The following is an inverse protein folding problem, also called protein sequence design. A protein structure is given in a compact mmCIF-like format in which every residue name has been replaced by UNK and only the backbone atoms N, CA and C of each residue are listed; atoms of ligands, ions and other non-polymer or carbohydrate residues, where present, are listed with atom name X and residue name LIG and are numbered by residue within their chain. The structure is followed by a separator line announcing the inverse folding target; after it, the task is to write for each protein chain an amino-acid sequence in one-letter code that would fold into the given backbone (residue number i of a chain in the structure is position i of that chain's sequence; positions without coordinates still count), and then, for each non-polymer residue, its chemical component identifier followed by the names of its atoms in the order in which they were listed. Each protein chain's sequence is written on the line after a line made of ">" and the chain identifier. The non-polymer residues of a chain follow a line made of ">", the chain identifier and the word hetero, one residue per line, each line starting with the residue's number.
data_IF_318616971089
#
_entry.id   IF_318616971089
#
_cell.length_a   1.000
_cell.length_b   1.000
_cell.length_c   1.000
_cell.angle_alpha   90.00
_cell.angle_beta   90.00
_cell.angle_gamma   90.00
#
_symmetry.space_group_name_H-M   'P 1'
#
loop_
_entity.id
_entity.type
_entity.pdbx_description
1 polymer ?
#
# COMPACT_ATOMS: atom_id res chain seq x y z
N UNK A 1 -28.80 11.36 -37.18
CA UNK A 1 -29.39 11.41 -38.38
C UNK A 1 -30.27 10.23 -38.09
N UNK A 2 -31.54 10.31 -38.11
CA UNK A 2 -32.67 9.40 -37.67
C UNK A 2 -32.53 8.44 -38.48
N UNK A 3 -32.35 6.77 -37.67
CA UNK A 3 -32.65 5.73 -38.63
C UNK A 3 -33.92 5.95 -40.20
N UNK A 4 -33.03 5.66 -41.29
CA UNK A 4 -34.32 5.90 -42.31
C UNK A 4 -34.42 7.22 -42.64
N UNK A 5 -33.55 8.12 -42.83
CA UNK A 5 -33.24 8.91 -43.43
C UNK A 5 -32.48 8.84 -44.79
N UNK A 6 -33.18 9.03 -45.71
CA UNK A 6 -32.24 9.17 -47.65
C UNK A 6 -32.05 10.37 -47.87
N UNK A 7 -31.70 10.65 -48.88
CA UNK A 7 -30.95 11.66 -49.54
C UNK A 7 -29.67 12.85 -49.09
N UNK A 8 -29.19 13.71 -49.66
CA UNK A 8 -28.24 14.44 -49.08
C UNK A 8 -28.67 15.36 -48.06
N UNK A 9 -27.55 14.89 -46.87
CA UNK A 9 -27.64 15.22 -45.91
C UNK A 9 -26.41 16.55 -45.45
N UNK A 10 -26.74 17.60 -45.20
CA UNK A 10 -26.00 18.54 -45.25
C UNK A 10 -25.72 18.65 -43.61
N UNK A 11 -24.96 18.43 -42.98
CA UNK A 11 -24.20 18.55 -41.50
C UNK A 11 -24.12 19.43 -41.19
N UNK A 12 -24.64 20.73 -39.82
CA UNK A 12 -23.37 21.71 -39.80
C UNK A 12 -23.01 21.49 -38.61
N UNK A 13 -21.82 21.96 -37.99
CA UNK A 13 -20.90 21.84 -36.97
C UNK A 13 -21.58 22.98 -35.81
N UNK A 14 -21.71 22.77 -34.73
CA UNK A 14 -22.35 23.73 -33.88
C UNK A 14 -21.32 23.71 -33.28
N UNK A 15 -20.18 25.20 -33.38
CA UNK A 15 -19.27 25.59 -32.77
C UNK A 15 -19.76 25.88 -31.29
N UNK A 16 -18.90 25.82 -29.99
CA UNK A 16 -19.47 26.44 -28.83
C UNK A 16 -17.99 27.07 -28.17
N UNK A 17 -17.80 27.96 -28.26
CA UNK A 17 -17.08 29.02 -27.72
C UNK A 17 -16.79 28.13 -26.50
N UNK A 18 -15.44 28.04 -25.80
CA UNK A 18 -15.06 27.55 -24.30
C UNK A 18 -14.38 28.56 -23.99
N UNK A 19 -14.77 29.24 -22.75
CA UNK A 19 -14.41 30.58 -22.23
C UNK A 19 -14.12 30.71 -20.72
N UNK A 20 -14.84 29.54 -20.15
CA UNK A 20 -14.66 29.66 -19.09
C UNK A 20 -12.95 28.96 -18.44
N UNK A 21 -12.52 29.73 -17.80
CA UNK A 21 -10.70 29.36 -17.40
C UNK A 21 -10.47 28.67 -16.10
N UNK A 22 -10.06 27.16 -16.70
CA UNK A 22 -10.09 26.09 -15.64
C UNK A 22 -9.78 26.37 -14.37
N UNK A 23 -10.36 26.00 -13.24
CA UNK A 23 -10.41 26.33 -11.72
C UNK A 23 -11.13 24.98 -11.01
N UNK A 24 -10.27 24.69 -10.05
CA UNK A 24 -10.81 23.59 -8.73
C UNK A 24 -12.41 23.69 -8.80
N UNK A 25 -13.07 22.73 -8.81
CA UNK A 25 -14.67 22.75 -8.61
C UNK A 25 -15.64 22.95 -9.93
N UNK A 26 -15.13 22.76 -10.79
CA UNK A 26 -16.02 22.58 -12.19
C UNK A 26 -16.08 21.19 -12.67
N UNK A 27 -15.17 20.61 -11.84
CA UNK A 27 -15.84 18.62 -12.08
C UNK A 27 -15.79 18.28 -10.62
N UNK A 28 -16.85 17.56 -10.25
CA UNK A 28 -16.99 16.50 -9.52
C UNK A 28 -16.90 14.94 -9.63
N UNK A 29 -16.30 14.17 -8.72
CA UNK A 29 -15.74 12.59 -9.00
C UNK A 29 -16.67 12.31 -8.07
N UNK A 30 -17.99 11.36 -8.77
CA UNK A 30 -19.49 11.02 -8.82
C UNK A 30 -18.82 9.47 -8.00
N UNK A 31 -17.79 9.19 -8.63
CA UNK A 31 -17.16 7.55 -8.25
C UNK A 31 -15.21 7.29 -8.54
N UNK A 32 -14.92 6.51 -7.50
CA UNK A 32 -13.59 6.02 -8.10
C UNK A 32 -13.52 5.09 -7.27
N UNK A 33 -13.58 3.76 -8.16
CA UNK A 33 -13.53 2.41 -7.51
C UNK A 33 -13.15 1.19 -8.48
N UNK A 34 -13.00 0.32 -7.89
CA UNK A 34 -12.91 -0.60 -8.21
C UNK A 34 -14.32 -1.67 -8.62
N UNK A 35 -14.83 -2.03 -9.75
CA UNK A 35 -16.10 -2.38 -9.91
C UNK A 35 -16.50 -3.99 -10.11
N UNK A 36 -15.08 -4.76 -10.90
CA UNK A 36 -15.02 -5.76 -11.01
C UNK A 36 -13.89 -6.04 -11.21
N UNK A 37 -13.76 -7.90 -11.19
CA UNK A 37 -11.76 -8.26 -11.35
C UNK A 37 -11.33 -7.11 -11.95
N UNK A 38 -10.09 -6.78 -12.00
CA UNK A 38 -8.79 -6.24 -12.95
C UNK A 38 -9.49 -5.07 -13.97
N UNK A 39 -10.61 -4.09 -12.58
CA UNK A 39 -11.35 -3.36 -13.43
C UNK A 39 -11.49 -2.10 -12.78
N UNK A 40 -11.11 -0.90 -13.15
CA UNK A 40 -11.44 0.62 -12.01
C UNK A 40 -12.03 1.00 -12.81
N UNK A 41 -13.30 1.56 -12.40
CA UNK A 41 -13.97 3.06 -12.63
C UNK A 41 -13.77 4.12 -12.11
N UNK A 42 -13.84 5.29 -12.75
CA UNK A 42 -13.97 6.55 -12.55
C UNK A 42 -14.77 7.16 -13.15
N UNK A 43 -16.37 7.69 -12.37
CA UNK A 43 -17.57 8.08 -12.94
C UNK A 43 -17.52 9.71 -12.67
N UNK A 44 -17.26 10.48 -13.41
CA UNK A 44 -17.54 12.43 -13.13
C UNK A 44 -18.62 13.24 -13.36
N UNK A 45 -18.89 14.03 -12.85
CA UNK A 45 -19.80 15.46 -13.76
C UNK A 45 -18.86 16.79 -13.98
N UNK A 46 -19.09 17.37 -14.87
CA UNK A 46 -17.81 18.37 -15.37
C UNK A 46 -18.70 19.86 -16.48
N UNK A 47 -18.64 20.77 -15.84
CA UNK A 47 -19.00 21.82 -16.01
C UNK A 47 -19.02 22.20 -17.32
N UNK A 48 -20.10 22.54 -18.55
CA UNK A 48 -19.48 22.98 -19.69
C UNK A 48 -18.58 24.19 -20.22
N UNK A 49 -18.34 24.45 -20.90
CA UNK A 49 -17.58 25.51 -21.78
C UNK A 49 -15.94 26.10 -20.74
N UNK A 50 -15.46 24.71 -20.63
CA UNK A 50 -14.05 24.88 -19.99
C UNK A 50 -13.18 25.15 -21.15
N UNK A 51 -12.21 25.97 -20.98
CA UNK A 51 -11.40 26.59 -21.95
C UNK A 51 -10.29 25.23 -21.85
N UNK A 52 -9.41 25.26 -22.74
CA UNK A 52 -8.70 24.07 -23.05
C UNK A 52 -7.84 24.03 -24.54
N UNK A 53 -6.67 23.58 -24.74
CA UNK A 53 -6.03 23.20 -25.87
C UNK A 53 -6.92 22.40 -26.59
N UNK A 54 -7.54 21.49 -26.19
CA UNK A 54 -8.73 20.14 -26.80
C UNK A 54 -9.33 20.22 -26.39
N UNK A 55 -10.33 18.97 -27.02
CA UNK A 55 -11.49 18.37 -27.32
C UNK A 55 -11.66 17.58 -25.53
N UNK A 56 -10.86 17.17 -24.81
CA UNK A 56 -10.73 16.24 -23.93
C UNK A 56 -10.83 16.64 -22.99
N UNK A 57 -11.11 15.89 -21.85
CA UNK A 57 -11.35 16.14 -20.13
C UNK A 57 -10.38 14.98 -20.19
N UNK A 58 -9.23 15.02 -19.10
CA UNK A 58 -8.36 14.27 -18.83
C UNK A 58 -8.52 13.20 -17.30
N UNK A 59 -8.52 12.14 -16.75
CA UNK A 59 -7.78 11.31 -15.69
C UNK A 59 -6.73 11.62 -16.02
N UNK A 60 -6.41 12.45 -14.43
CA UNK A 60 -4.83 12.44 -14.32
C UNK A 60 -4.40 11.72 -13.01
N UNK A 61 -3.33 11.33 -12.87
CA UNK A 61 -2.62 11.12 -11.58
C UNK A 61 -2.44 11.91 -10.90
N UNK A 62 -2.24 12.39 -9.70
CA UNK A 62 -2.06 13.17 -8.76
C UNK A 62 -1.01 13.03 -7.52
N UNK A 63 -0.15 13.50 -7.20
CA UNK A 63 1.02 13.43 -6.05
C UNK A 63 0.12 13.88 -5.14
N UNK A 64 -0.05 12.64 -4.47
CA UNK A 64 -0.78 12.74 -3.10
C UNK A 64 0.06 13.43 -1.90
N UNK A 65 0.81 13.79 -2.28
CA UNK A 65 2.14 15.14 -0.77
C UNK A 65 1.63 16.31 -1.47
N UNK A 66 2.14 16.49 -2.71
CA UNK A 66 1.71 18.12 -3.85
C UNK A 66 0.68 18.19 -4.09
N UNK A 67 -0.39 17.20 -4.33
CA UNK A 67 -1.68 17.67 -4.46
C UNK A 67 -1.56 17.93 -5.83
N UNK A 68 -0.52 18.31 -7.02
CA UNK A 68 -0.31 18.07 -8.19
C UNK A 68 -0.84 17.27 -9.41
N UNK A 69 -1.21 17.60 -10.45
CA UNK A 69 -1.37 16.73 -11.24
C UNK A 69 0.15 16.04 -12.17
N UNK A 70 -0.03 15.20 -12.39
CA UNK A 70 1.36 15.27 -12.85
C UNK A 70 1.70 14.09 -14.50
N UNK A 71 1.03 13.32 -14.92
CA UNK A 71 0.43 12.85 -16.01
C UNK A 71 -0.64 11.98 -16.32
N UNK A 72 -1.51 12.27 -17.55
CA UNK A 72 -2.83 11.49 -17.59
C UNK A 72 -2.85 10.01 -17.59
N UNK A 73 -3.58 9.57 -17.04
CA UNK A 73 -4.55 7.88 -17.07
C UNK A 73 -5.05 7.68 -18.08
N UNK A 74 -5.78 8.72 -18.79
CA UNK A 74 -6.97 8.55 -19.77
C UNK A 74 -7.29 9.70 -20.29
N UNK A 75 -7.92 9.80 -21.41
CA UNK A 75 -8.73 10.82 -21.68
C UNK A 75 -10.07 10.23 -21.98
N UNK A 76 -10.98 11.17 -22.80
CA UNK A 76 -12.36 11.55 -22.84
C UNK A 76 -12.92 12.19 -23.28
N UNK A 77 -13.79 12.32 -24.97
CA UNK A 77 -14.45 13.44 -25.05
C UNK A 77 -14.96 14.47 -24.26
N UNK A 78 -15.20 15.35 -24.58
CA UNK A 78 -16.04 16.81 -23.27
C UNK A 78 -17.54 16.45 -23.78
N UNK A 79 -18.20 16.14 -22.24
CA UNK A 79 -19.56 15.62 -22.08
C UNK A 79 -19.96 16.61 -20.51
N UNK A 80 -20.89 16.43 -20.33
CA UNK A 80 -21.27 16.94 -19.16
C UNK A 80 -21.12 15.50 -17.98
N UNK A 81 -21.59 14.39 -18.38
CA UNK A 81 -21.32 13.04 -17.69
C UNK A 81 -19.84 12.42 -18.34
N UNK A 82 -18.98 12.11 -17.83
CA UNK A 82 -17.63 11.11 -18.04
C UNK A 82 -17.42 10.04 -17.31
N UNK A 83 -16.94 9.12 -17.43
CA UNK A 83 -17.24 7.46 -17.11
C UNK A 83 -15.42 7.27 -17.94
N UNK A 84 -14.48 6.65 -17.42
CA UNK A 84 -13.23 5.99 -17.13
C UNK A 84 -12.80 5.16 -16.68
N UNK A 85 -13.14 4.01 -17.56
CA UNK A 85 -12.80 2.45 -17.21
C UNK A 85 -11.51 1.72 -17.43
N UNK A 86 -10.72 1.14 -16.64
CA UNK A 86 -9.55 1.41 -16.24
C UNK A 86 -8.98 -0.31 -16.39
N UNK A 87 -7.90 -0.63 -16.69
CA UNK A 87 -7.74 -2.50 -16.79
C UNK A 87 -6.66 -2.48 -16.13
N UNK A 88 -6.51 -2.92 -14.77
CA UNK A 88 -5.40 -3.32 -14.16
C UNK A 88 -5.26 -4.23 -14.54
N UNK A 89 -4.87 -5.29 -15.88
CA UNK A 89 -4.04 -5.53 -16.41
C UNK A 89 -3.27 -5.01 -17.63
N UNK A 90 -3.54 -3.89 -17.84
CA UNK A 90 -2.62 -2.99 -18.67
C UNK A 90 -1.63 -2.05 -18.11
N UNK A 91 -2.30 -1.48 -16.27
CA UNK A 91 -1.13 -0.96 -15.38
C UNK A 91 -2.16 -1.36 -14.42
N UNK A 92 -1.27 -2.25 -13.54
CA UNK A 92 -1.83 -2.19 -11.80
C UNK A 92 -1.68 -0.69 -10.83
N UNK A 93 -1.17 -0.02 -11.57
CA UNK A 93 -0.70 1.62 -10.74
C UNK A 93 -2.81 1.99 -10.89
N UNK A 94 -3.30 1.75 -11.81
CA UNK A 94 -4.92 2.19 -11.94
C UNK A 94 -5.58 1.30 -10.76
N UNK A 95 -5.01 0.57 -9.89
CA UNK A 95 -5.86 0.49 -8.40
C UNK A 95 -5.53 1.20 -7.59
N UNK A 96 -3.69 1.80 -7.84
CA UNK A 96 -3.39 2.45 -6.07
C UNK A 96 -3.79 3.91 -6.38
N UNK A 97 -3.49 5.04 -7.68
CA UNK A 97 -2.96 6.18 -7.57
C UNK A 97 -4.20 7.37 -7.15
N UNK A 98 -3.88 8.11 -6.80
CA UNK A 98 -5.07 9.36 -6.64
C UNK A 98 -5.71 9.55 -8.14
N UNK A 99 -6.41 10.22 -8.19
CA UNK A 99 -7.02 10.72 -9.57
C UNK A 99 -7.54 11.98 -9.47
N UNK A 100 -7.64 13.11 -10.35
CA UNK A 100 -8.12 13.98 -10.26
C UNK A 100 -8.91 13.92 -11.84
N UNK A 101 -9.82 14.69 -11.73
CA UNK A 101 -10.25 15.56 -13.45
C UNK A 101 -9.60 16.98 -14.08
N UNK A 102 -9.50 16.42 -14.99
CA UNK A 102 -8.34 18.14 -15.41
C UNK A 102 -8.36 18.32 -17.07
N UNK A 103 -7.98 19.49 -16.94
CA UNK A 103 -8.26 19.46 -19.20
C UNK A 103 -6.64 19.79 -19.12
N UNK A 104 -6.20 19.91 -20.52
CA UNK A 104 -4.83 20.42 -21.37
C UNK A 104 -4.81 21.81 -21.64
N UNK A 105 -3.60 23.09 -20.85
CA UNK A 105 -4.21 24.01 -21.09
C UNK A 105 -2.34 24.75 -20.97
N UNK A 106 -2.10 25.62 -21.86
CA UNK A 106 -0.49 25.55 -22.09
C UNK A 106 0.59 24.27 -21.68
N UNK A 107 0.36 23.17 -22.31
CA UNK A 107 1.27 22.39 -22.12
C UNK A 107 1.15 21.80 -20.46
N UNK A 108 0.17 22.38 -20.02
CA UNK A 108 0.16 21.63 -18.16
C UNK A 108 -1.39 21.27 -18.14
N UNK A 109 -1.59 20.63 -16.99
CA UNK A 109 -2.73 19.87 -16.60
C UNK A 109 -3.19 20.73 -15.33
N UNK A 110 -4.67 21.19 -15.26
CA UNK A 110 -5.32 22.06 -14.71
C UNK A 110 -6.48 21.33 -13.82
N UNK A 111 -6.11 21.26 -12.94
CA UNK A 111 -7.11 20.05 -12.12
C UNK A 111 -8.49 21.08 -12.17
N UNK A 112 -9.72 20.32 -12.41
CA UNK A 112 -11.24 20.89 -12.22
C UNK A 112 -11.88 20.32 -11.04
N UNK A 113 -11.66 19.24 -10.43
CA UNK A 113 -12.04 18.32 -9.39
C UNK A 113 -11.11 18.71 -7.90
N UNK A 114 -12.04 18.02 -6.92
CA UNK A 114 -11.32 17.11 -5.58
C UNK A 114 -10.73 16.18 -6.50
N UNK A 115 -9.14 15.57 -5.72
CA UNK A 115 -8.97 14.09 -5.53
C UNK A 115 -9.51 13.09 -4.84
N UNK A 116 -9.46 12.26 -5.64
CA UNK A 116 -9.75 11.06 -4.90
C UNK A 116 -8.65 9.55 -4.86
N UNK A 117 -8.61 9.27 -4.61
CA UNK A 117 -8.17 7.44 -3.99
C UNK A 117 -9.25 6.16 -4.78
N UNK A 118 -8.68 5.54 -5.74
CA UNK A 118 -9.87 4.09 -5.73
C UNK A 118 -10.47 3.83 -4.63
N UNK A 119 -11.34 3.55 -4.34
CA UNK A 119 -11.75 2.46 -3.27
C UNK A 119 -12.21 1.15 -3.89
N UNK A 120 -12.48 -0.21 -2.80
CA UNK A 120 -12.86 -1.48 -3.05
C UNK A 120 -11.55 -2.22 -3.92
N UNK A 121 -10.43 -2.16 -3.74
CA UNK A 121 -9.32 -2.93 -4.19
C UNK A 121 -9.40 -4.19 -4.11
N UNK A 122 -10.46 -5.09 -3.55
CA UNK A 122 -9.83 -5.82 -3.07
C UNK A 122 -11.39 -6.78 -4.47
N UNK A 123 -12.06 -5.48 -5.27
CA UNK A 123 -12.97 -6.19 -5.94
C UNK A 123 -12.35 -6.07 -7.11
N UNK A 124 -11.48 -5.83 -7.39
CA UNK A 124 -10.22 -5.83 -8.72
C UNK A 124 -9.94 -6.89 -8.49
N UNK A 125 -9.42 -7.94 -7.50
CA UNK A 125 -8.68 -9.28 -7.20
C UNK A 125 -8.75 -9.99 -7.90
N UNK A 126 -7.73 -10.45 -8.55
CA UNK A 126 -8.29 -12.29 -9.56
C UNK A 126 -8.49 -13.54 -8.50
N UNK A 127 -7.60 -13.57 -7.13
CA UNK A 127 -7.84 -14.18 -6.15
C UNK A 127 -8.44 -14.06 -5.15
N UNK A 128 -9.90 -14.58 -5.11
CA UNK A 128 -10.62 -14.26 -4.53
C UNK A 128 -10.81 -15.68 -2.64
N UNK A 129 -10.15 -16.01 -2.73
CA UNK A 129 -10.01 -17.30 -1.97
C UNK A 129 -10.09 -16.76 -0.53
N UNK A 130 -11.12 -17.71 -0.02
CA UNK A 130 -11.13 -17.11 1.76
C UNK A 130 -9.76 -17.35 2.35
N UNK A 131 -10.09 -16.22 3.52
CA UNK A 131 -8.63 -16.28 3.85
C UNK A 131 -8.67 -17.76 5.00
N UNK A 132 -7.41 -17.94 5.28
CA UNK A 132 -7.31 -19.31 5.82
C UNK A 132 -6.38 -18.96 7.29
N UNK A 133 -6.88 -19.23 8.43
CA UNK A 133 -5.80 -18.30 9.65
C UNK A 133 -4.75 -20.08 10.53
N UNK A 134 -5.37 -20.90 9.54
CA UNK A 134 -4.31 -22.26 9.77
C UNK A 134 -5.16 -22.97 11.04
N UNK A 135 -4.90 -24.40 11.09
CA UNK A 135 -5.43 -25.13 11.76
C UNK A 135 -4.71 -24.62 13.40
N UNK A 136 -3.31 -24.34 13.09
CA UNK A 136 -2.60 -24.31 14.91
C UNK A 136 -1.77 -22.57 14.35
N UNK A 137 -1.85 -22.10 15.92
CA UNK A 137 -1.05 -20.89 15.67
C UNK A 137 0.61 -21.18 15.71
N UNK A 138 0.91 -22.69 15.83
CA UNK A 138 2.59 -23.22 15.73
C UNK A 138 3.02 -22.98 14.50
N UNK A 139 3.86 -21.32 14.40
CA UNK A 139 4.76 -21.26 12.88
C UNK A 139 6.02 -21.21 13.49
N UNK A 140 6.59 -21.48 12.09
CA UNK A 140 7.93 -21.60 11.79
C UNK A 140 8.55 -20.43 11.23
N UNK A 141 9.73 -19.34 11.28
CA UNK A 141 10.48 -19.27 10.40
C UNK A 141 11.39 -19.93 9.61
N UNK A 142 12.00 -20.21 8.52
CA UNK A 142 12.86 -20.88 7.90
C UNK A 142 13.65 -20.54 6.76
N UNK A 143 14.64 -20.95 6.32
CA UNK A 143 14.96 -19.63 4.96
C UNK A 143 15.19 -20.67 3.92
N UNK A 144 14.94 -22.18 4.13
CA UNK A 144 15.49 -23.25 3.35
C UNK A 144 14.47 -24.08 3.04
N UNK A 145 14.36 -25.19 3.71
CA UNK A 145 13.14 -26.29 3.45
C UNK A 145 11.91 -26.16 3.84
N UNK A 146 11.02 -26.11 2.96
CA UNK A 146 9.14 -26.06 3.40
C UNK A 146 8.93 -27.60 4.56
N UNK A 147 9.42 -28.60 4.37
CA UNK A 147 9.88 -30.11 4.60
C UNK A 147 9.51 -29.98 6.80
N UNK A 148 10.62 -29.05 6.88
CA UNK A 148 10.85 -28.41 7.95
C UNK A 148 9.50 -27.67 9.12
N UNK A 149 8.68 -27.09 8.34
CA UNK A 149 6.97 -26.85 8.47
C UNK A 149 6.30 -28.15 9.18
N UNK A 150 6.19 -29.09 8.50
CA UNK A 150 5.19 -30.00 8.32
C UNK A 150 5.65 -30.89 9.52
N UNK A 151 7.48 -31.31 9.55
CA UNK A 151 7.85 -32.04 10.28
C UNK A 151 7.90 -31.61 12.15
N UNK A 152 8.09 -30.61 12.07
CA UNK A 152 7.37 -29.96 12.69
C UNK A 152 5.73 -29.54 13.51
N UNK A 153 4.97 -29.98 12.74
CA UNK A 153 3.56 -30.03 12.88
C UNK A 153 3.25 -28.47 12.91
N UNK A 154 4.10 -27.37 11.96
CA UNK A 154 3.01 -26.11 11.99
C UNK A 154 2.55 -25.77 10.94
N UNK A 155 1.73 -25.13 11.05
CA UNK A 155 0.99 -24.55 10.01
C UNK A 155 1.00 -22.60 9.32
N UNK A 156 1.99 -22.70 10.47
CA UNK A 156 2.04 -21.20 9.77
C UNK A 156 3.96 -21.11 9.63
N UNK A 157 3.81 -20.07 8.17
CA UNK A 157 5.53 -20.05 7.37
C UNK A 157 5.92 -18.37 7.35
N UNK A 158 7.11 -18.11 8.24
CA UNK A 158 7.48 -16.57 8.54
C UNK A 158 8.31 -16.88 7.30
N UNK A 159 8.82 -15.38 6.42
CA UNK A 159 9.30 -15.02 5.36
C UNK A 159 9.86 -13.60 5.76
N UNK A 160 11.11 -13.33 5.83
CA UNK A 160 11.95 -12.03 5.61
C UNK A 160 11.67 -11.71 4.10
N UNK A 161 11.88 -10.46 3.90
CA UNK A 161 11.86 -10.16 2.59
C UNK A 161 12.57 -8.35 2.36
N UNK A 162 14.11 -8.39 2.39
CA UNK A 162 13.95 -6.93 2.00
C UNK A 162 13.89 -6.29 0.35
N UNK A 163 14.05 -4.93 0.67
CA UNK A 163 14.10 -4.59 -0.56
C UNK A 163 15.24 -4.30 -1.52
N UNK A 164 16.53 -4.72 -0.92
CA UNK A 164 17.65 -4.81 -1.83
C UNK A 164 17.04 -6.14 -2.55
N UNK A 165 17.00 -7.35 -2.18
CA UNK A 165 16.19 -8.55 -2.74
C UNK A 165 15.30 -8.47 -4.31
N UNK A 166 14.99 -7.37 -3.62
CA UNK A 166 13.97 -6.75 -5.42
C UNK A 166 14.19 -6.20 -6.09
N UNK A 167 14.69 -4.98 -5.42
CA UNK A 167 14.95 -3.90 -6.55
C UNK A 167 16.77 -3.77 -6.50
N UNK A 168 17.73 -4.03 -6.17
CA UNK A 168 18.89 -4.15 -6.24
C UNK A 168 19.10 -3.91 -7.57
N UNK A 169 18.97 -5.75 -8.28
CA UNK A 169 19.24 -6.14 -9.28
C UNK A 169 18.66 -6.95 -10.34
N UNK A 170 17.68 -5.90 -10.47
CA UNK A 170 16.45 -6.05 -11.28
C UNK A 170 16.56 -6.26 -12.72
N UNK A 171 16.11 -7.58 -13.03
CA UNK A 171 15.95 -7.88 -14.66
C UNK A 171 14.98 -7.86 -15.22
N UNK A 172 13.80 -8.31 -14.11
CA UNK A 172 12.59 -8.52 -14.82
C UNK A 172 11.81 -6.59 -15.01
N UNK A 173 11.31 -6.47 -16.25
CA UNK A 173 10.64 -5.47 -16.32
C UNK A 173 9.29 -5.34 -15.92
N UNK A 174 9.08 -3.88 -15.00
CA UNK A 174 7.74 -3.82 -14.96
C UNK A 174 6.84 -2.42 -15.25
N UNK A 175 5.69 -2.25 -15.54
CA UNK A 175 5.42 -1.27 -16.31
C UNK A 175 4.37 -1.03 -14.90
N UNK A 176 5.06 0.32 -14.97
CA UNK A 176 4.12 1.29 -13.62
C UNK A 176 3.50 2.59 -14.20
N UNK A 177 2.46 2.99 -14.20
CA UNK A 177 2.02 4.72 -14.94
C UNK A 177 2.33 5.03 -15.99
N UNK A 178 3.07 4.07 -16.66
CA UNK A 178 3.42 4.64 -18.25
C UNK A 178 5.25 4.62 -17.64
N UNK A 179 6.06 4.33 -16.73
CA UNK A 179 7.32 3.88 -16.41
C UNK A 179 7.44 2.72 -16.29
N UNK A 180 8.76 2.26 -17.24
CA UNK A 180 9.38 0.77 -16.78
C UNK A 180 10.63 1.10 -15.46
N UNK A 181 9.91 0.07 -14.36
CA UNK A 181 10.89 -0.52 -13.15
C UNK A 181 11.66 -1.82 -13.90
N UNK A 182 12.65 -2.12 -13.03
CA UNK A 182 12.87 -3.33 -13.33
C UNK A 182 13.33 -4.07 -11.23
N UNK A 183 12.79 -5.30 -11.86
CA UNK A 183 12.80 -6.05 -10.14
C UNK A 183 13.48 -7.34 -10.42
N UNK A 184 13.80 -7.97 -9.25
CA UNK A 184 14.41 -9.47 -9.38
C UNK A 184 13.39 -10.36 -9.26
N UNK A 185 13.79 -11.45 -10.31
CA UNK A 185 13.06 -12.44 -10.51
C UNK A 185 12.88 -13.30 -9.09
N UNK A 186 11.69 -13.30 -8.40
CA UNK A 186 10.84 -13.95 -7.81
C UNK A 186 11.31 -15.68 -7.40
N UNK A 187 11.51 -16.35 -8.44
CA UNK A 187 11.67 -17.65 -8.32
C UNK A 187 11.54 -18.52 -7.03
N UNK A 188 12.84 -18.45 -6.87
CA UNK A 188 12.95 -19.21 -5.39
C UNK A 188 11.83 -18.72 -4.21
N UNK A 189 11.57 -17.65 -4.38
CA UNK A 189 9.87 -17.47 -3.25
C UNK A 189 9.03 -18.03 -3.81
N UNK A 190 8.93 -17.88 -5.07
CA UNK A 190 7.50 -18.63 -5.27
C UNK A 190 7.28 -19.90 -5.30
N UNK A 191 8.72 -20.81 -5.42
CA UNK A 191 8.85 -22.34 -5.51
C UNK A 191 8.17 -22.49 -3.84
N UNK A 192 9.18 -21.61 -2.69
CA UNK A 192 8.53 -22.33 -1.12
C UNK A 192 7.41 -21.71 -1.05
N UNK A 193 6.89 -20.47 -1.79
CA UNK A 193 4.95 -20.15 -1.44
C UNK A 193 4.23 -20.80 -2.03
N UNK A 194 4.42 -22.06 -3.09
CA UNK A 194 3.59 -22.25 -3.83
C UNK A 194 3.67 -23.97 -2.96
N UNK A 195 4.60 -24.36 -2.48
CA UNK A 195 4.56 -25.43 -1.58
C UNK A 195 4.44 -25.37 -0.88
N UNK A 196 4.21 -24.19 0.65
CA UNK A 196 3.45 -24.14 1.35
C UNK A 196 2.14 -24.04 0.97
N UNK A 197 1.17 -23.15 0.29
CA UNK A 197 0.04 -23.02 -0.28
C UNK A 197 -0.96 -24.53 -0.74
N UNK A 198 -0.13 -25.54 -1.50
CA UNK A 198 -0.02 -27.12 -1.46
C UNK A 198 -0.26 -27.57 -0.22
N UNK A 199 0.75 -27.58 0.81
CA UNK A 199 0.42 -27.92 1.90
C UNK A 199 -0.45 -27.41 2.88
N UNK A 200 -1.34 -26.28 2.66
CA UNK A 200 -2.57 -25.54 3.12
C UNK A 200 -1.20 -24.52 4.50
N UNK A 201 -0.37 -24.69 4.43
CA UNK A 201 0.68 -23.95 5.44
C UNK A 201 0.34 -22.31 5.42
N UNK A 202 0.12 -21.61 5.94
CA UNK A 202 -0.14 -20.14 6.12
C UNK A 202 1.18 -19.21 5.65
N UNK A 203 1.22 -18.85 4.96
CA UNK A 203 2.26 -17.60 4.31
C UNK A 203 2.35 -16.07 5.19
N UNK A 204 3.48 -15.64 5.97
CA UNK A 204 3.40 -14.69 6.29
C UNK A 204 4.55 -14.08 5.44
N UNK A 205 4.98 -12.73 5.21
CA UNK A 205 5.92 -12.15 4.74
C UNK A 205 6.07 -10.44 5.20
N UNK A 206 7.05 -10.45 5.74
CA UNK A 206 7.55 -8.82 6.01
C UNK A 206 8.38 -8.73 5.11
N UNK A 207 8.30 -7.57 5.10
CA UNK A 207 8.84 -6.27 3.97
C UNK A 207 9.44 -4.99 4.45
N UNK A 208 11.02 -5.35 4.46
CA UNK A 208 11.69 -3.91 4.82
C UNK A 208 12.89 -3.36 3.95
N UNK A 209 12.82 -2.25 4.25
CA UNK A 209 13.47 -1.64 3.66
C UNK A 209 14.69 -1.46 3.93
N UNK A 210 15.31 -2.05 3.61
CA UNK A 210 17.45 -2.15 4.01
C UNK A 210 17.99 -1.19 3.19
N UNK A 211 19.59 -1.25 3.43
CA UNK A 211 20.54 -0.59 2.46
C UNK A 211 20.95 -0.79 1.22
N UNK A 212 20.74 -0.35 0.27
CA UNK A 212 21.18 -0.90 -0.77
C UNK A 212 22.06 -0.12 -1.96
N UNK A 213 22.81 -0.14 -2.69
CA UNK A 213 22.95 1.02 -3.65
C UNK A 213 21.96 0.63 -4.96
N UNK A 214 20.91 -0.22 -4.63
CA UNK A 214 19.85 0.06 -6.11
C UNK A 214 18.65 0.30 -4.92
N UNK A 215 18.64 0.87 -4.15
CA UNK A 215 17.65 1.12 -2.83
C UNK A 215 17.50 2.59 -2.33
N UNK A 216 18.63 2.92 -1.89
CA UNK A 216 18.63 4.29 -1.38
C UNK A 216 18.27 5.06 -1.89
N UNK A 217 17.37 5.77 -3.25
CA UNK A 217 16.92 6.73 -3.38
C UNK A 217 14.71 6.44 -2.92
N UNK A 218 14.47 5.10 -2.71
CA UNK A 218 13.60 5.06 -1.15
C UNK A 218 13.95 4.92 -0.38
N UNK A 219 14.96 5.90 0.25
CA UNK A 219 15.10 6.20 1.51
C UNK A 219 14.58 7.21 1.69
N UNK A 220 14.43 7.76 2.68
CA UNK A 220 13.61 9.34 3.31
C UNK A 220 14.71 9.87 3.63
N UNK A 221 15.42 11.32 2.87
CA UNK A 221 16.54 12.04 2.74
C UNK A 221 17.00 12.46 4.73
N UNK A 222 15.79 12.66 4.83
CA UNK A 222 16.08 12.53 6.46
C UNK A 222 16.85 11.63 7.24
N UNK A 223 16.57 10.00 7.04
CA UNK A 223 17.39 8.94 7.38
C UNK A 223 17.95 8.52 6.23
N UNK A 224 18.46 9.27 5.42
CA UNK A 224 19.36 8.21 4.38
C UNK A 224 21.27 8.30 5.19
N UNK A 225 21.44 7.69 5.88
CA UNK A 225 22.58 7.53 6.53
C UNK A 225 22.78 5.98 6.94
N UNK A 226 24.22 5.52 6.18
CA UNK A 226 24.11 3.80 6.10
C UNK A 226 24.45 3.38 7.93
N UNK A 227 24.11 2.29 8.25
CA UNK A 227 24.64 2.07 9.61
C UNK A 227 23.38 1.11 10.33
N UNK A 228 22.30 1.96 10.42
CA UNK A 228 20.69 1.15 10.15
C UNK A 228 20.22 -0.08 9.86
N UNK A 229 19.60 -1.01 10.45
CA UNK A 229 18.81 -2.02 9.96
C UNK A 229 18.10 -1.78 8.88
N UNK A 230 16.99 -1.41 9.19
CA UNK A 230 16.21 -0.87 8.01
C UNK A 230 15.52 0.51 8.41
N UNK A 231 15.02 1.08 6.88
CA UNK A 231 14.53 2.61 7.16
C UNK A 231 13.21 3.03 6.89
N UNK A 232 12.65 4.20 7.30
CA UNK A 232 12.05 5.01 6.91
C UNK A 232 11.90 5.45 5.05
N UNK A 233 10.44 4.93 4.41
CA UNK A 233 10.06 5.30 2.86
C UNK A 233 10.23 6.74 2.40
N UNK A 234 10.53 7.31 1.11
CA UNK A 234 10.89 8.30 0.67
C UNK A 234 9.60 8.41 0.37
N UNK A 235 8.56 9.15 0.58
CA UNK A 235 7.17 9.18 0.04
C UNK A 235 7.38 10.81 -0.78
N UNK A 236 8.46 11.41 0.00
CA UNK A 236 8.17 13.08 -0.82
C UNK A 236 8.39 13.47 -2.28
N UNK A 237 9.56 12.45 -2.80
CA UNK A 237 10.13 11.88 -4.17
C UNK A 237 8.91 11.34 -4.99
N UNK A 238 8.32 12.26 -5.87
CA UNK A 238 7.94 11.36 -6.85
C UNK A 238 7.95 10.02 -7.40
N UNK A 239 9.43 10.05 -8.03
CA UNK A 239 10.59 8.90 -8.41
C UNK A 239 10.34 7.66 -7.56
N UNK A 240 10.83 8.23 -6.50
CA UNK A 240 11.07 7.30 -4.92
C UNK A 240 9.87 6.54 -4.72
N UNK A 241 8.92 7.42 -4.53
CA UNK A 241 7.17 6.81 -4.21
C UNK A 241 6.96 5.94 -5.26
N UNK A 242 6.94 6.51 -6.96
CA UNK A 242 6.31 5.06 -7.91
C UNK A 242 7.14 3.92 -7.77
N UNK A 243 8.68 4.24 -7.48
CA UNK A 243 9.29 2.87 -7.19
C UNK A 243 8.95 2.12 -6.50
N UNK A 244 8.43 2.98 -4.95
CA UNK A 244 8.12 1.84 -4.02
C UNK A 244 6.66 1.31 -4.02
N UNK A 245 5.53 2.02 -4.94
CA UNK A 245 4.69 1.66 -5.46
C UNK A 245 4.45 0.28 -6.49
N UNK A 246 5.47 1.13 -7.53
CA UNK A 246 5.86 -0.42 -8.71
C UNK A 246 6.30 -1.96 -7.89
N UNK A 247 7.04 -1.70 -7.07
CA UNK A 247 7.77 -2.73 -6.35
C UNK A 247 6.44 -3.55 -5.38
N UNK A 248 5.67 -2.57 -4.69
CA UNK A 248 4.82 -3.58 -3.66
C UNK A 248 3.65 -3.60 -4.92
N UNK A 249 3.31 -3.52 -6.13
CA UNK A 249 2.38 -4.05 -7.17
C UNK A 249 3.14 -4.93 -7.87
N UNK A 250 4.47 -5.19 -7.93
CA UNK A 250 4.86 -6.45 -8.58
C UNK A 250 5.39 -7.42 -8.00
N UNK A 251 5.58 -7.15 -6.36
CA UNK A 251 5.15 -8.22 -5.13
C UNK A 251 3.52 -8.50 -5.15
N UNK A 252 2.43 -8.15 -5.29
CA UNK A 252 1.58 -8.44 -4.89
C UNK A 252 0.97 -9.35 -6.08
N UNK A 253 1.62 -8.73 -7.48
CA UNK A 253 1.18 -9.80 -8.84
C UNK A 253 2.23 -11.11 -8.81
N UNK A 254 2.91 -11.48 -8.61
CA UNK A 254 3.32 -12.47 -7.77
C UNK A 254 2.70 -13.42 -6.87
N UNK A 255 2.63 -13.03 -5.79
CA UNK A 255 2.24 -13.33 -4.57
C UNK A 255 0.84 -13.48 -4.43
N UNK A 256 0.31 -12.81 -5.39
CA UNK A 256 -1.38 -12.60 -5.11
C UNK A 256 -1.94 -13.66 -5.92
N UNK A 257 -1.54 -14.63 -6.46
CA UNK A 257 -1.96 -15.84 -7.40
C UNK A 257 -2.81 -16.95 -7.18
N UNK A 258 -3.95 -17.34 -7.11
CA UNK A 258 -4.38 -18.52 -6.65
C UNK A 258 -3.40 -19.63 -6.18
N UNK A 259 -2.39 -19.89 -6.90
CA UNK A 259 -1.52 -20.68 -6.56
C UNK A 259 -0.06 -20.37 -5.77
N UNK A 260 -0.08 -19.25 -5.57
CA UNK A 260 1.10 -18.29 -4.96
C UNK A 260 0.90 -17.76 -4.37
N UNK A 261 0.42 -17.58 -3.15
CA UNK A 261 -0.15 -16.51 -2.30
C UNK A 261 0.78 -16.46 -0.96
N UNK A 262 0.58 -14.76 -1.07
CA UNK A 262 1.10 -14.77 0.61
C UNK A 262 -0.37 -14.20 1.55
N UNK A 263 -0.57 -14.87 2.24
CA UNK A 263 -1.75 -14.66 3.42
C UNK A 263 -1.68 -13.57 4.53
N UNK A 264 -0.49 -13.03 5.06
CA UNK A 264 -0.05 -12.20 6.09
C UNK A 264 1.22 -11.36 4.87
N UNK A 265 0.57 -9.35 5.40
CA UNK A 265 1.94 -9.00 4.84
C UNK A 265 2.07 -7.65 5.75
N UNK A 266 3.12 -8.31 6.32
CA UNK A 266 3.62 -7.10 7.37
C UNK A 266 4.95 -5.67 6.67
N UNK A 267 4.98 -4.94 6.69
CA UNK A 267 5.37 -3.71 6.09
C UNK A 267 5.97 -3.27 7.69
N UNK A 268 7.35 -3.50 7.20
CA UNK A 268 8.30 -2.74 8.60
C UNK A 268 9.03 -3.64 9.24
N UNK A 269 9.71 -3.35 10.00
CA UNK A 269 10.31 -4.21 11.62
C UNK A 269 9.72 -3.18 12.60
N UNK A 270 9.24 -3.50 13.84
CA UNK A 270 9.67 -2.58 15.04
C UNK A 270 9.75 -1.26 14.98
N UNK A 271 8.15 -0.59 14.37
CA UNK A 271 8.45 0.49 13.61
C UNK A 271 8.34 1.49 15.02
N UNK A 272 8.15 1.41 16.32
CA UNK A 272 8.15 2.11 17.65
C UNK A 272 9.82 2.18 17.82
N UNK A 273 10.54 1.67 17.22
CA UNK A 273 12.10 1.95 17.17
C UNK A 273 12.64 2.69 16.11
N UNK A 274 12.23 3.72 15.95
CA UNK A 274 12.99 4.84 14.56
C UNK A 274 14.59 5.37 15.05
N UNK A 275 15.31 4.40 15.64
CA UNK A 275 16.76 4.79 15.81
C UNK A 275 17.09 4.04 15.15
N UNK A 276 16.73 2.38 14.91
CA UNK A 276 17.31 1.38 14.06
C UNK A 276 16.23 0.09 13.41
N UNK A 277 15.16 0.17 13.70
CA UNK A 277 14.11 -1.27 13.42
C UNK A 277 13.52 -0.21 12.25
N UNK A 278 13.53 0.99 12.21
CA UNK A 278 12.79 1.70 10.77
C UNK A 278 13.05 2.91 11.01
N UNK A 279 14.46 3.37 10.71
CA UNK A 279 15.13 4.52 11.10
C UNK A 279 14.77 5.73 10.20
N UNK A 280 14.52 6.53 11.47
CA UNK A 280 13.87 8.11 10.91
C UNK A 280 14.81 9.20 11.10
N UNK A 281 16.12 8.95 11.41
CA UNK A 281 16.58 10.36 11.44
C UNK A 281 16.36 11.29 12.00
N UNK A 282 16.10 12.78 11.30
CA UNK A 282 15.54 14.01 11.83
C UNK A 282 14.08 14.20 11.39
N UNK A 283 13.60 13.01 11.18
CA UNK A 283 12.52 13.49 10.94
C UNK A 283 11.43 13.76 11.55
N UNK A 284 10.67 14.58 11.96
CA UNK A 284 9.23 14.50 13.09
C UNK A 284 8.27 14.02 12.89
N UNK A 285 7.57 13.12 14.14
CA UNK A 285 6.63 12.70 14.22
C UNK A 285 5.17 12.96 13.23
N UNK A 286 5.22 13.89 12.56
CA UNK A 286 4.20 14.24 11.60
C UNK A 286 4.61 13.21 10.53
N UNK A 287 6.07 13.72 10.14
CA UNK A 287 6.74 13.22 8.71
C UNK A 287 6.54 11.63 8.59
N UNK A 288 7.12 11.72 9.51
CA UNK A 288 7.20 9.86 9.85
C UNK A 288 6.40 8.64 9.88
N UNK A 289 5.02 9.26 10.70
CA UNK A 289 3.91 8.50 10.99
C UNK A 289 3.11 8.90 9.24
N UNK A 290 3.01 10.20 9.06
CA UNK A 290 2.39 10.19 7.53
C UNK A 290 3.22 9.22 6.60
N UNK A 291 4.30 9.31 6.41
CA UNK A 291 5.14 8.07 5.69
C UNK A 291 4.91 6.95 5.83
N UNK A 292 5.09 6.59 6.98
CA UNK A 292 5.08 5.19 7.19
C UNK A 292 3.03 4.70 6.92
N UNK A 293 2.26 5.39 7.43
CA UNK A 293 1.17 5.63 6.81
C UNK A 293 0.36 5.25 5.41
N UNK A 294 1.24 6.01 4.85
CA UNK A 294 1.08 5.93 2.78
C UNK A 294 1.38 4.86 2.43
N UNK A 295 2.85 4.38 3.29
CA UNK A 295 3.57 3.12 2.76
C UNK A 295 2.98 2.04 3.11
N UNK A 296 2.02 1.83 4.18
CA UNK A 296 1.56 1.03 4.00
C UNK A 296 -0.03 0.69 3.34
N UNK A 297 -0.34 2.18 2.80
CA UNK A 297 -1.67 2.38 1.66
C UNK A 297 -1.54 2.01 0.81
N UNK A 298 -0.13 2.04 0.25
CA UNK A 298 0.31 1.38 -1.16
C UNK A 298 1.06 0.07 -1.28
N UNK A 299 0.99 -0.55 -0.14
CA UNK A 299 1.31 -2.22 0.14
C UNK A 299 -0.09 -3.21 0.32
N UNK A 300 -0.94 -1.56 1.11
CA UNK A 300 -2.25 -2.57 1.19
C UNK A 300 -3.60 -2.58 -0.17
N UNK A 301 -2.95 -1.61 -0.89
CA UNK A 301 -3.79 -1.70 -2.70
C UNK A 301 -3.43 -2.35 -3.33
N UNK A 302 -1.80 -2.73 -3.58
CA UNK A 302 -1.28 -3.49 -4.11
C UNK A 302 -1.41 -5.08 -4.08
N UNK A 303 -1.84 -5.62 -3.09
CA UNK A 303 -1.52 -6.41 -2.55
C UNK A 303 -3.47 -6.93 -2.53
N UNK A 304 -4.19 -6.04 -2.07
CA UNK A 304 -5.98 -6.14 -1.84
C UNK A 304 -5.97 -6.35 -3.03
N UNK A 305 -5.52 -5.62 -4.26
CA UNK A 305 -6.07 -5.90 -5.99
C UNK A 305 -5.66 -6.71 -6.52
N UNK A 306 -5.00 -7.63 -5.84
CA UNK A 306 -4.49 -9.44 -6.19
C UNK A 306 -5.31 -10.34 -6.04
N UNK A 307 -5.42 -10.07 -4.50
CA UNK A 307 -5.70 -10.96 -3.67
C UNK A 307 -7.08 -10.10 -2.26
N UNK A 308 -7.72 -10.56 -3.04
CA UNK A 308 -9.11 -10.18 -1.84
C UNK A 308 -8.93 -10.31 -0.15
N UNK A 309 -8.37 -11.20 -0.15
CA UNK A 309 -8.43 -11.59 1.61
C UNK A 309 -7.29 -11.43 2.33
N UNK A 310 -6.26 -10.67 1.48
CA UNK A 310 -5.17 -10.78 2.20
C UNK A 310 -5.31 -9.52 3.20
N UNK A 311 -4.34 -10.28 4.22
CA UNK A 311 -4.35 -9.11 5.52
C UNK A 311 -2.95 -8.49 5.60
N UNK A 312 -3.15 -7.15 6.49
CA UNK A 312 -1.70 -6.43 6.24
C UNK A 312 -1.51 -5.87 7.09
N UNK A 313 -0.43 -5.73 7.85
CA UNK A 313 0.03 -5.09 9.46
C UNK A 313 1.23 -4.28 9.69
N UNK A 314 0.96 -3.58 10.55
CA UNK A 314 1.98 -3.13 11.31
C UNK A 314 2.88 -3.69 12.26
N UNK A 315 3.60 -3.28 12.16
CA UNK A 315 4.56 -4.03 13.20
C UNK A 315 5.52 -3.30 14.29
N UNK A 316 4.96 -4.02 15.40
CA UNK A 316 6.08 -3.23 16.82
C UNK A 316 6.29 -4.39 17.64
N UNK A 317 7.53 -3.80 18.68
CA UNK A 317 7.90 -4.80 19.83
C UNK A 317 7.09 -4.84 20.47
N UNK A 318 7.77 -5.36 21.88
CA UNK A 318 7.41 -5.35 23.26
C UNK A 318 7.22 -4.46 24.08
N UNK A 319 7.55 -3.47 23.52
CA UNK A 319 7.64 -1.88 24.16
C UNK A 319 6.40 -0.91 24.32
N UNK A 320 5.57 -1.32 24.99
CA UNK A 320 4.04 -0.65 25.19
C UNK A 320 4.26 0.44 25.31
N UNK A 321 4.89 1.45 26.63
CA UNK A 321 5.04 2.62 26.64
C UNK A 321 6.12 2.66 26.13
N UNK A 322 6.45 4.39 26.35
CA UNK A 322 7.96 5.00 26.42
C UNK A 322 8.64 4.38 26.74
N UNK A 323 9.69 4.28 26.56
CA UNK A 323 11.20 4.08 27.29
C UNK A 323 12.40 4.61 26.72
N UNK A 324 13.72 5.07 27.76
CA UNK A 324 14.92 5.81 27.47
C UNK A 324 15.49 5.17 25.90
N UNK A 325 14.99 4.25 25.65
CA UNK A 325 15.97 3.57 24.66
C UNK A 325 15.19 3.53 23.31
N UNK A 326 13.60 3.81 23.66
CA UNK A 326 12.24 4.11 22.80
C UNK A 326 12.00 5.09 22.50
N UNK A 327 11.86 6.03 20.84
CA UNK A 327 10.90 7.36 21.20
C UNK A 327 9.85 7.03 21.04
N UNK A 328 8.96 5.90 20.67
CA UNK A 328 7.57 5.62 20.81
C UNK A 328 7.40 4.46 21.58
N UNK A 329 6.76 4.06 22.55
CA UNK A 329 5.69 3.15 22.80
C UNK A 329 4.79 2.46 21.42
N UNK A 330 5.14 0.97 21.65
CA UNK A 330 4.01 0.41 20.39
C UNK A 330 2.55 0.97 20.70
N UNK A 331 2.03 1.58 21.93
CA UNK A 331 0.99 1.69 22.25
C UNK A 331 0.42 3.20 21.19
N UNK A 332 1.59 3.58 21.40
CA UNK A 332 1.32 5.08 20.34
C UNK A 332 1.66 4.87 18.86
N UNK A 333 2.67 4.25 18.68
CA UNK A 333 2.37 3.78 17.29
C UNK A 333 1.27 3.13 16.86
N UNK A 334 0.91 2.53 17.33
CA UNK A 334 -0.74 1.49 17.02
C UNK A 334 -1.74 2.97 16.98
N UNK A 335 -2.05 4.23 18.17
CA UNK A 335 -2.71 5.48 17.95
C UNK A 335 -2.52 6.38 16.30
N UNK A 336 -1.65 6.72 16.79
CA UNK A 336 -0.65 7.73 15.44
C UNK A 336 -0.96 7.04 14.23
N UNK A 337 -0.27 5.72 13.81
CA UNK A 337 -1.24 5.16 13.08
C UNK A 337 -2.47 5.19 12.30
N UNK A 338 -3.27 4.68 13.26
CA UNK A 338 -4.89 4.46 13.17
C UNK A 338 -5.07 6.26 12.62
N UNK A 339 -4.36 7.18 13.14
CA UNK A 339 -5.20 8.86 12.76
C UNK A 339 -4.05 9.00 11.97
N UNK A 340 -3.31 8.56 11.68
CA UNK A 340 -2.49 9.51 10.21
C UNK A 340 -2.84 8.52 8.93
N UNK A 341 -3.53 6.91 9.01
CA UNK A 341 -3.96 6.39 8.01
C UNK A 341 -5.41 6.91 7.66
N UNK A 342 -5.88 7.56 8.70
CA UNK A 342 -7.35 7.81 8.28
C UNK A 342 -7.17 9.15 8.01
N UNK A 343 -5.98 10.23 8.24
CA UNK A 343 -5.59 11.29 7.51
C UNK A 343 -5.40 11.00 5.69
N UNK A 344 -4.61 10.09 5.44
CA UNK A 344 -4.37 9.50 4.17
C UNK A 344 -5.85 9.24 3.67
N UNK A 345 -6.18 8.07 4.21
CA UNK A 345 -7.41 7.28 3.13
C UNK A 345 -8.26 6.58 4.30
N UNK A 346 -9.36 7.18 4.33
CA UNK A 346 -10.54 6.36 5.81
C UNK A 346 -10.99 4.85 5.01
N UNK A 347 -11.21 3.88 5.90
CA UNK A 347 -11.72 2.95 5.73
C UNK A 347 -11.28 1.70 5.35
N UNK A 348 -9.89 1.90 5.57
CA UNK A 348 -8.31 0.85 5.28
C UNK A 348 -8.24 -0.10 6.46
N UNK A 349 -8.82 -1.00 6.74
CA UNK A 349 -8.50 -2.33 7.42
C UNK A 349 -7.17 -2.90 7.54
N UNK A 350 -6.60 -2.72 8.89
CA UNK A 350 -5.37 -3.06 9.29
C UNK A 350 -4.97 -4.08 10.66
N UNK A 351 -3.84 -4.79 10.80
CA UNK A 351 -4.18 -5.60 11.44
C UNK A 351 -2.22 -5.21 12.63
N UNK A 352 -1.89 -5.91 13.54
CA UNK A 352 -0.53 -5.99 14.35
C UNK A 352 -0.36 -7.07 14.61
N UNK A 353 1.15 -7.03 13.87
CA UNK A 353 2.00 -7.75 14.20
C UNK A 353 2.73 -7.75 15.46
N UNK A 354 2.56 -8.13 16.40
CA UNK A 354 3.31 -7.81 17.54
C UNK A 354 4.40 -8.67 18.47
N UNK A 355 5.41 -8.39 18.44
CA UNK A 355 6.81 -8.87 18.90
C UNK A 355 6.35 -9.43 20.77
N UNK A 356 5.41 -10.14 20.86
CA UNK A 356 5.27 -10.14 22.37
C UNK A 356 6.32 -11.24 23.13
N UNK A 357 7.53 -10.99 22.69
CA UNK A 357 9.25 -11.52 23.31
C UNK A 357 9.14 -11.08 25.02
N UNK A 358 9.77 -12.41 25.31
CA UNK A 358 9.62 -12.83 26.64
C UNK A 358 11.22 -11.58 27.39
N UNK A 359 11.01 -11.21 28.61
CA UNK A 359 12.39 -10.52 29.42
C UNK A 359 12.66 -10.62 30.17
N UNK A 360 14.18 -11.12 30.32
CA UNK A 360 15.15 -10.70 29.20
C UNK A 360 15.15 -11.73 28.18
N UNK A 361 14.83 -11.80 26.82
CA UNK A 361 14.78 -12.18 25.56
C UNK A 361 15.76 -13.87 25.67
N UNK A 362 16.13 -14.01 25.91
CA UNK A 362 16.60 -15.81 25.83
C UNK A 362 16.05 -16.29 27.22
N UNK A 363 15.26 -15.59 28.28
CA UNK A 363 14.21 -16.36 29.13
C UNK A 363 13.12 -17.05 28.40
N UNK A 364 13.25 -18.46 28.87
CA UNK A 364 11.87 -19.24 28.46
C UNK A 364 10.92 -19.12 29.66
N UNK A 365 11.16 -18.93 30.80
CA UNK A 365 9.93 -18.92 31.86
C UNK A 365 9.28 -17.34 31.65
N UNK A 366 8.29 -17.57 30.23
CA UNK A 366 7.14 -16.41 29.62
C UNK A 366 6.26 -15.72 30.59
N UNK A 367 6.12 -16.79 31.88
CA UNK A 367 5.08 -15.84 32.98
C UNK A 367 5.90 -15.77 33.94
N UNK A 368 7.16 -15.16 34.14
CA UNK A 368 7.58 -14.14 34.60
C UNK A 368 7.94 -12.60 34.41
N UNK A 369 7.22 -11.76 34.70
CA UNK A 369 7.62 -10.57 33.90
C UNK A 369 8.61 -9.57 34.89
N UNK A 370 9.67 -9.96 35.51
CA UNK A 370 10.52 -9.30 35.93
C UNK A 370 10.34 -8.24 36.44
N UNK A 371 9.35 -7.42 36.47
CA UNK A 371 8.73 -6.12 36.92
C UNK A 371 8.78 -5.29 35.55
N UNK A 372 8.84 -5.65 34.53
CA UNK A 372 8.21 -4.56 33.83
C UNK A 372 6.90 -4.84 32.78
N UNK A 373 6.09 -5.95 33.38
CA UNK A 373 4.61 -6.48 32.82
C UNK A 373 3.70 -6.34 34.14
N UNK A 374 2.29 -5.62 33.94
CA UNK A 374 1.34 -5.48 34.61
C UNK A 374 0.37 -5.44 34.02
N UNK A 375 -1.27 -5.32 34.35
CA UNK A 375 -2.27 -6.12 33.81
C UNK A 375 -3.05 -4.64 33.52
N UNK A 376 -2.37 -3.23 33.59
CA UNK A 376 -3.03 -2.30 32.86
C UNK A 376 -2.43 -1.53 32.20
N UNK A 377 -3.12 -0.80 31.36
CA UNK A 377 -2.98 0.30 29.56
C UNK A 377 -1.66 1.01 29.99
N UNK A 378 -0.90 0.84 31.22
CA UNK A 378 0.39 1.55 31.56
C UNK A 378 1.85 0.97 31.60
N UNK A 379 1.57 -0.64 31.30
CA UNK A 379 2.59 -1.42 31.73
C UNK A 379 3.87 -1.30 30.69
N UNK A 380 4.95 -1.49 31.07
CA UNK A 380 5.89 -0.96 30.53
C UNK A 380 6.12 -1.67 29.17
N UNK A 381 5.83 -2.86 29.51
CA UNK A 381 5.82 -3.70 28.01
C UNK A 381 4.42 -4.79 28.38
N UNK A 382 4.64 -5.30 27.23
CA UNK A 382 3.59 -6.49 26.82
C UNK A 382 3.99 -8.03 26.11
N UNK A 383 4.39 -9.03 26.74
CA UNK A 383 4.98 -10.16 26.52
C UNK A 383 3.91 -10.94 26.64
N UNK A 384 3.76 -12.21 26.52
CA UNK A 384 2.49 -13.44 25.95
C UNK A 384 1.98 -13.55 27.92
N UNK A 385 2.60 -13.34 28.76
CA UNK A 385 1.90 -13.34 29.78
C UNK A 385 0.76 -12.29 30.26
N UNK A 386 1.08 -10.65 29.72
CA UNK A 386 -0.23 -9.71 29.69
C UNK A 386 -0.82 -9.81 28.46
N UNK A 387 -0.59 -10.57 27.66
CA UNK A 387 -0.97 -10.20 26.22
C UNK A 387 -2.48 -9.21 25.93
N UNK A 388 -3.16 -9.97 26.88
CA UNK A 388 -4.51 -9.58 26.86
C UNK A 388 -4.96 -8.02 27.66
N UNK A 389 -3.61 -7.43 27.73
CA UNK A 389 -3.71 -5.62 27.58
C UNK A 389 -3.66 -5.32 26.50
N UNK A 390 -3.10 -5.61 25.65
CA UNK A 390 -3.02 -5.53 24.16
C UNK A 390 -3.88 -5.96 23.21
N UNK A 391 -4.51 -7.10 23.99
CA UNK A 391 -5.81 -7.47 22.95
C UNK A 391 -6.93 -6.66 23.38
N UNK A 392 -7.38 -6.40 24.56
CA UNK A 392 -8.50 -5.17 25.20
C UNK A 392 -7.96 -3.95 24.94
N UNK A 393 -6.67 -3.81 24.56
CA UNK A 393 -6.85 -2.04 24.00
C UNK A 393 -7.23 -1.81 22.93
N UNK A 394 -7.02 -3.45 22.10
CA UNK A 394 -7.08 -3.28 20.34
C UNK A 394 -8.58 -3.17 20.73
N UNK A 395 -9.28 -4.35 21.24
CA UNK A 395 -10.80 -4.59 21.00
C UNK A 395 -11.59 -2.81 21.32
N UNK A 396 -11.37 -2.66 22.26
CA UNK A 396 -12.02 -1.39 22.82
C UNK A 396 -11.89 -0.01 22.07
N UNK A 397 -10.39 0.07 21.26
CA UNK A 397 -10.13 1.47 20.70
C UNK A 397 -10.68 1.15 19.10
N UNK A 398 -10.49 0.43 18.47
CA UNK A 398 -10.74 -0.32 17.02
C UNK A 398 -11.18 -0.87 16.47
#
# INVERSE_FOLDING_TARGET
>A
VKTGQTGNLTLYAKWVKCTRKPKAGMAKIKTCKAVKTKTVQVKATVKNRIASADDYYYLVYVDPIRKTPYRAAARAYKKKNITFTLKTTDNQGFATSRFGIAVKKDGKYHLLSSTSYVKNPEKAAGNKAKYNPGKTKKGIQFYSDVNEVTDCNAKQYFLNLTVSMVAENGTVPYQYNGKTYYFTPMDYYKQIISECNRKKVVVTMQVMLDWSAGNTDMINLQARKPGALYYSWNIYSNQSREKMEAMFCYLGMIFGKKDCYVSNWILGNEVNHPAAWNYAGSMSDEAYFTTYAYAFRALYYAVRSQQSNAHIFICTDNYWSPSRNRRYGAKQVVDNFAVYLKKIQKGLKWNLAYHAYSFPLTYTRVWNGYGITNNVNTTPSITMKNLKVLTNYIKNRY
#
